data_IF_192903092821
#
_entry.id   IF_192903092821
#
_cell.length_a   1.000
_cell.length_b   1.000
_cell.length_c   1.000
_cell.angle_alpha   90.00
_cell.angle_beta   90.00
_cell.angle_gamma   90.00
#
_symmetry.space_group_name_H-M   'P 1'
#
loop_
_entity.id
_entity.type
_entity.pdbx_description
1 polymer ?
#
# COMPACT_ATOMS: atom_id res chain seq x y z
N UNK A 1 0.05 18.42 -2.34
CA UNK A 1 -0.20 18.06 -1.34
C UNK A 1 -0.38 19.40 -0.30
N UNK A 2 -0.13 20.56 -0.74
CA UNK A 2 0.04 21.53 0.44
C UNK A 2 -1.15 21.81 1.33
N UNK A 3 -2.47 21.64 -0.08
CA UNK A 3 -3.83 22.06 0.35
C UNK A 3 -4.20 21.35 1.41
N UNK A 4 -3.83 20.21 1.26
CA UNK A 4 -4.15 19.37 2.52
C UNK A 4 -3.19 19.72 3.76
N UNK A 5 -2.44 20.31 3.95
CA UNK A 5 -1.57 20.59 4.99
C UNK A 5 -2.19 21.88 5.32
N UNK A 6 -2.28 22.72 4.42
CA UNK A 6 -2.62 24.06 4.33
C UNK A 6 -3.57 23.95 5.74
N UNK A 7 -4.92 22.96 5.47
CA UNK A 7 -6.04 22.73 6.77
C UNK A 7 -5.73 21.78 7.65
N UNK A 8 -4.32 21.43 8.18
CA UNK A 8 -4.08 21.37 9.48
C UNK A 8 -3.83 19.71 9.37
N UNK A 9 -3.64 18.78 7.99
CA UNK A 9 -2.99 17.32 8.04
C UNK A 9 -1.89 17.23 8.07
N UNK A 10 -0.82 17.10 9.10
CA UNK A 10 0.06 16.60 9.09
C UNK A 10 1.29 15.67 8.32
N UNK A 11 0.32 14.72 8.20
CA UNK A 11 0.64 13.48 7.26
C UNK A 11 -0.23 12.87 6.11
N UNK A 12 0.48 13.29 4.95
CA UNK A 12 -0.66 12.88 3.59
C UNK A 12 -0.58 11.85 3.24
N UNK A 13 -1.14 10.89 2.57
CA UNK A 13 -0.88 9.71 1.91
C UNK A 13 -1.73 9.41 0.90
N UNK A 14 -1.73 10.05 -0.98
CA UNK A 14 -2.42 9.05 -1.60
C UNK A 14 -1.70 7.79 -1.93
N UNK A 15 -2.84 6.89 -1.60
CA UNK A 15 -2.57 5.53 -1.82
C UNK A 15 -2.38 4.75 -3.02
N UNK A 16 -3.00 5.51 -4.07
CA UNK A 16 -2.64 4.84 -5.09
C UNK A 16 -3.33 6.12 -6.48
N UNK A 17 -3.01 6.38 -7.52
CA UNK A 17 -3.22 7.03 -8.82
C UNK A 17 -2.82 6.75 -9.85
N UNK A 18 -3.27 7.18 -11.06
CA UNK A 18 -3.59 6.77 -12.13
C UNK A 18 -2.08 7.57 -13.28
N UNK A 19 -1.18 8.09 -12.53
CA UNK A 19 0.00 8.60 -12.92
C UNK A 19 1.14 8.39 -13.35
N UNK A 20 0.77 6.78 -12.98
CA UNK A 20 1.57 5.80 -13.79
C UNK A 20 1.48 5.34 -14.88
N UNK A 21 2.31 4.25 -15.60
CA UNK A 21 1.88 3.42 -16.66
C UNK A 21 0.48 2.49 -16.72
N UNK A 22 0.05 1.72 -17.66
CA UNK A 22 -1.09 0.93 -17.68
C UNK A 22 -0.60 -0.05 -16.40
N UNK A 23 0.42 -0.13 -16.27
CA UNK A 23 1.18 -1.53 -15.16
C UNK A 23 1.13 -1.04 -14.02
N UNK A 24 1.58 0.26 -13.92
CA UNK A 24 1.96 0.97 -12.35
C UNK A 24 1.39 1.95 -11.40
N UNK A 25 0.96 1.44 -10.16
CA UNK A 25 0.26 3.17 -9.65
C UNK A 25 1.28 3.71 -9.13
N UNK A 26 0.98 4.72 -8.97
CA UNK A 26 2.14 5.70 -7.90
C UNK A 26 1.01 6.00 -6.60
N UNK A 27 1.94 5.86 -5.97
CA UNK A 27 1.53 6.43 -4.35
C UNK A 27 2.65 7.09 -4.22
N UNK A 28 2.15 8.57 -3.21
CA UNK A 28 2.24 9.50 -2.93
C UNK A 28 2.12 9.89 -0.95
N UNK A 29 3.92 10.25 -0.71
CA UNK A 29 3.30 10.79 0.66
C UNK A 29 3.54 11.74 1.15
N UNK A 30 3.48 12.86 1.73
CA UNK A 30 4.13 13.87 2.33
C UNK A 30 3.98 13.79 3.84
N UNK A 31 4.79 14.43 4.77
CA UNK A 31 4.84 14.72 5.41
C UNK A 31 5.47 16.45 6.34
N UNK A 32 4.86 17.22 7.25
CA UNK A 32 5.42 18.46 7.81
C UNK A 32 5.86 18.25 8.80
N UNK A 33 5.96 17.50 9.79
CA UNK A 33 6.47 16.84 11.24
C UNK A 33 7.99 16.81 10.97
N UNK A 34 8.26 17.91 11.81
CA UNK A 34 9.59 17.60 11.95
C UNK A 34 10.93 18.20 10.42
N UNK A 35 11.21 17.18 9.47
CA UNK A 35 11.22 17.54 8.02
C UNK A 35 10.14 17.24 6.88
N UNK A 36 10.15 18.41 6.34
CA UNK A 36 9.20 18.46 5.15
C UNK A 36 9.68 17.18 4.06
N UNK A 37 9.36 15.89 4.21
CA UNK A 37 9.25 14.82 3.35
C UNK A 37 8.44 14.80 2.33
N UNK A 38 8.55 14.76 1.02
CA UNK A 38 7.82 14.21 -0.13
C UNK A 38 8.29 13.16 -0.54
N UNK A 39 7.58 12.25 -0.19
CA UNK A 39 8.07 10.36 -1.49
C UNK A 39 7.40 10.00 -2.33
N UNK A 40 7.72 9.36 -3.18
CA UNK A 40 6.97 8.79 -4.44
C UNK A 40 7.30 7.43 -4.45
N UNK A 41 6.39 6.57 -4.73
CA UNK A 41 6.25 4.67 -4.62
C UNK A 41 5.40 4.15 -5.62
N UNK A 42 6.26 3.59 -6.41
CA UNK A 42 5.89 2.57 -8.21
C UNK A 42 5.09 1.59 -7.37
N UNK A 43 3.92 1.29 -7.57
CA UNK A 43 3.49 -0.41 -7.14
C UNK A 43 3.05 -0.90 -8.52
N UNK A 44 2.87 -2.19 -8.66
CA UNK A 44 2.59 -2.90 -9.34
C UNK A 44 1.19 -3.27 -9.62
N UNK A 45 -0.05 -2.77 -10.47
CA UNK A 45 -1.04 -3.37 -11.09
C UNK A 45 -1.25 -4.89 -10.52
N UNK A 46 -2.05 -5.31 -9.40
CA UNK A 46 -2.55 -6.24 -9.30
C UNK A 46 -3.97 -6.88 -10.26
N UNK A 47 -3.96 -7.66 -11.52
CA UNK A 47 -5.00 -7.58 -12.40
C UNK A 47 -6.47 -8.12 -12.01
N UNK A 48 -6.90 -8.02 -10.80
CA UNK A 48 -8.08 -8.08 -10.09
C UNK A 48 -8.41 -7.03 -9.16
N UNK A 49 -9.83 -7.15 -8.77
CA UNK A 49 -10.31 -5.89 -8.17
C UNK A 49 -11.01 -6.63 -6.87
N UNK A 50 -10.18 -6.06 -5.95
CA UNK A 50 -10.11 -6.36 -4.01
C UNK A 50 -10.57 -5.43 -3.35
N UNK A 51 -11.53 -5.57 -2.53
CA UNK A 51 -12.19 -5.37 -1.31
C UNK A 51 -11.41 -4.57 -0.29
N UNK A 52 -11.22 -3.87 0.82
CA UNK A 52 -10.59 -4.19 2.32
C UNK A 52 -9.43 -3.19 2.03
N UNK A 53 -9.13 -3.10 1.16
CA UNK A 53 -7.39 -2.49 0.89
C UNK A 53 -7.22 -1.72 1.37
N UNK A 54 -7.99 -0.63 0.85
CA UNK A 54 -7.80 0.74 1.50
C UNK A 54 -7.88 0.84 3.57
N UNK A 55 -8.52 -0.50 3.94
CA UNK A 55 -8.86 -0.24 5.15
C UNK A 55 -7.57 -0.93 5.94
N UNK A 56 -6.93 -1.92 5.27
CA UNK A 56 -5.90 -2.86 5.48
C UNK A 56 -4.19 -2.01 5.14
N UNK A 57 -4.77 -1.06 4.56
CA UNK A 57 -3.59 0.03 3.94
C UNK A 57 -3.66 1.49 5.31
N UNK A 58 -4.52 1.80 5.41
CA UNK A 58 -4.88 2.35 6.87
C UNK A 58 -4.36 1.87 8.04
N UNK A 59 -4.56 0.59 8.19
CA UNK A 59 -4.35 0.04 9.47
C UNK A 59 -2.71 -0.31 9.35
N UNK A 60 -2.49 -0.56 8.37
CA UNK A 60 -0.93 -1.30 8.60
C UNK A 60 0.01 0.21 8.61
N UNK A 61 -0.48 0.98 7.94
CA UNK A 61 0.28 2.48 7.98
C UNK A 61 0.14 3.25 9.61
N UNK A 62 -0.96 3.14 10.07
CA UNK A 62 -1.05 3.57 11.58
C UNK A 62 0.11 2.99 12.41
N UNK A 63 0.48 1.41 12.37
CA UNK A 63 1.29 0.67 13.00
C UNK A 63 2.61 1.27 12.83
N UNK A 64 3.46 1.30 11.75
CA UNK A 64 4.24 1.89 11.08
C UNK A 64 4.34 3.40 11.58
N UNK A 65 3.85 4.34 10.72
CA UNK A 65 4.03 5.64 11.70
C UNK A 65 4.19 5.53 13.57
N UNK A 66 3.12 5.10 14.09
CA UNK A 66 3.87 4.82 15.51
C UNK A 66 5.18 4.23 16.11
N UNK A 67 5.65 3.13 15.28
CA UNK A 67 6.94 3.01 15.29
C UNK A 67 7.63 3.64 14.65
N UNK A 68 7.49 4.40 13.88
CA UNK A 68 8.65 5.35 13.08
C UNK A 68 8.35 6.38 13.03
N UNK A 69 7.98 7.54 13.98
CA UNK A 69 7.16 8.88 13.58
C UNK A 69 7.82 9.84 12.72
N UNK A 70 9.15 9.51 12.58
CA UNK A 70 10.12 10.65 11.82
C UNK A 70 10.08 9.76 11.03
N UNK A 71 9.99 8.63 9.74
CA UNK A 71 10.35 8.05 9.06
C UNK A 71 9.05 7.38 7.93
N UNK A 72 8.33 8.73 7.36
CA UNK A 72 7.04 8.33 6.25
C UNK A 72 7.82 7.27 5.00
N UNK A 73 8.90 7.48 4.93
CA UNK A 73 9.36 6.32 3.93
C UNK A 73 9.14 4.82 4.39
N UNK A 74 10.15 4.57 5.36
CA UNK A 74 10.12 3.40 5.63
C UNK A 74 8.86 2.99 6.19
N UNK A 75 7.82 3.76 6.98
CA UNK A 75 6.43 3.36 7.15
C UNK A 75 5.31 2.92 5.55
N UNK A 76 5.62 3.97 4.77
CA UNK A 76 5.10 3.66 3.65
C UNK A 76 5.71 2.64 2.77
N UNK A 77 7.13 2.52 2.47
CA UNK A 77 7.50 1.09 2.37
C UNK A 77 6.75 -0.61 2.79
N UNK A 78 6.99 -0.94 3.98
CA UNK A 78 6.38 -1.57 5.04
C UNK A 78 5.03 -1.54 4.62
N UNK A 79 3.86 -0.10 4.48
CA UNK A 79 2.52 -0.70 4.36
C UNK A 79 2.43 -1.49 2.90
N UNK A 80 2.89 -0.72 1.99
CA UNK A 80 3.16 -1.36 0.56
C UNK A 80 3.00 -2.20 0.38
N UNK A 81 4.67 -2.77 0.98
CA UNK A 81 4.84 -4.44 0.78
C UNK A 81 4.05 -5.01 1.45
N UNK A 82 3.34 -4.78 2.55
CA UNK A 82 2.61 -5.50 3.51
C UNK A 82 1.12 -5.94 2.32
N UNK A 83 0.74 -5.11 1.73
CA UNK A 83 -0.62 -4.73 1.13
C UNK A 83 -0.59 -6.12 -0.26
N UNK A 84 0.85 -5.59 -1.07
CA UNK A 84 1.16 -6.21 -1.89
C UNK A 84 1.44 -7.74 -1.88
N UNK A 85 1.91 -8.18 -0.79
CA UNK A 85 1.72 -9.81 -0.55
C UNK A 85 0.92 -10.44 -0.15
N UNK A 86 -0.06 -9.32 0.45
CA UNK A 86 -1.17 -10.25 0.86
C UNK A 86 -2.48 -10.22 -0.26
N UNK A 87 -1.96 -9.17 -1.24
CA UNK A 87 -2.77 -9.26 -2.54
C UNK A 87 -2.41 -10.20 -3.50
N UNK A 88 -1.05 -10.52 -3.83
CA UNK A 88 -0.69 -11.50 -4.49
C UNK A 88 -0.88 -13.11 -3.95
N UNK A 89 -1.10 -13.42 -2.65
CA UNK A 89 -1.30 -14.46 -1.86
C UNK A 89 -2.95 -14.56 -1.91
N UNK A 90 -3.81 -13.49 -2.12
CA UNK A 90 -5.29 -13.46 -2.02
C UNK A 90 -5.40 -14.35 -3.36
N UNK A 91 -4.83 -13.34 -4.57
CA UNK A 91 -4.71 -13.67 -5.85
C UNK A 91 -4.42 -15.24 -6.40
N UNK A 92 -3.55 -15.58 -5.85
CA UNK A 92 -2.79 -17.23 -6.18
C UNK A 92 -4.03 -17.91 -5.65
N UNK A 93 -4.48 -17.97 -4.21
CA UNK A 93 -5.60 -18.68 -3.66
C UNK A 93 -6.85 -18.73 -4.52
N UNK A 94 -7.51 -17.11 -4.43
CA UNK A 94 -8.36 -17.45 -5.48
C UNK A 94 -8.70 -17.67 -7.06
N UNK A 95 -7.69 -17.94 -7.33
CA UNK A 95 -7.09 -18.32 -9.18
C UNK A 95 -7.48 -19.77 -8.79
N UNK A 96 -6.96 -20.39 -7.70
CA UNK A 96 -6.76 -21.68 -7.33
C UNK A 96 -8.59 -22.29 -7.06
N UNK A 97 -9.60 -21.24 -6.53
CA UNK A 97 -10.82 -22.06 -6.61
C UNK A 97 -11.10 -21.60 -7.69
N UNK A 98 -10.87 -20.39 -8.70
CA UNK A 98 -11.92 -20.11 -9.65
C UNK A 98 -11.58 -21.76 -10.83
N UNK A 99 -10.62 -21.91 -10.71
CA UNK A 99 -10.08 -22.83 -11.88
C UNK A 99 -9.18 -22.41 -12.92
N UNK A 100 -9.09 -22.95 -14.15
CA UNK A 100 -8.02 -22.35 -15.06
C UNK A 100 -8.74 -21.74 -15.94
N UNK A 101 -7.94 -20.75 -16.62
CA UNK A 101 -9.03 -19.64 -17.63
C UNK A 101 -10.17 -18.83 -17.01
N UNK A 102 -10.66 -18.88 -15.46
CA UNK A 102 -11.88 -18.17 -14.62
C UNK A 102 -11.24 -16.95 -14.41
N UNK A 103 -12.42 -15.83 -13.86
CA UNK A 103 -11.93 -14.69 -12.86
C UNK A 103 -12.51 -15.26 -11.71
N UNK A 104 -11.63 -14.74 -10.30
CA UNK A 104 -12.56 -14.92 -9.47
C UNK A 104 -13.61 -14.67 -9.35
N UNK A 105 -14.69 -14.87 -8.64
CA UNK A 105 -15.95 -14.34 -8.00
C UNK A 105 -15.13 -13.18 -6.64
N UNK A 106 -15.99 -12.24 -6.71
CA UNK A 106 -15.87 -11.12 -5.76
C UNK A 106 -15.67 -12.82 -4.09
N UNK A 107 -16.82 -13.55 -3.40
CA UNK A 107 -16.50 -14.15 -2.73
C UNK A 107 -14.99 -14.80 -2.58
N UNK A 108 -14.75 -15.27 -3.59
CA UNK A 108 -13.15 -16.30 -3.73
C UNK A 108 -12.13 -14.98 -3.53
N UNK A 109 -12.08 -13.45 -3.82
CA UNK A 109 -10.76 -12.91 -3.33
C UNK A 109 -11.21 -11.94 -2.42
N UNK A 110 -11.94 -12.43 -1.45
CA UNK A 110 -11.40 -11.87 -0.17
C UNK A 110 -10.18 -12.34 0.66
N UNK A 111 -9.76 -11.06 1.76
CA UNK A 111 -8.40 -10.73 1.67
C UNK A 111 -7.79 -11.92 2.62
N UNK A 112 -6.82 -12.34 1.99
CA UNK A 112 -6.03 -13.57 3.03
C UNK A 112 -5.44 -13.31 4.50
N UNK A 113 -5.99 -12.68 4.85
CA UNK A 113 -5.25 -11.84 5.94
C UNK A 113 -4.83 -12.74 7.22
N UNK A 114 -5.20 -13.56 7.57
CA UNK A 114 -5.01 -14.51 8.30
C UNK A 114 -3.59 -15.58 7.79
N UNK A 115 -3.64 -15.54 6.44
CA UNK A 115 -2.52 -16.47 6.16
C UNK A 115 -1.31 -15.67 5.74
N UNK A 116 -1.53 -14.34 5.42
CA UNK A 116 -0.85 -12.97 5.58
C UNK A 116 -0.05 -12.99 7.12
N UNK A 117 -0.31 -13.31 7.99
CA UNK A 117 -0.01 -12.54 9.23
C UNK A 117 1.34 -12.27 9.74
N UNK A 118 2.63 -13.02 9.06
CA UNK A 118 4.00 -12.88 8.85
C UNK A 118 4.24 -11.91 8.02
N UNK A 119 3.90 -11.29 7.13
CA UNK A 119 4.01 -10.77 6.14
C UNK A 119 3.48 -9.33 6.57
N UNK A 120 2.39 -9.02 7.39
CA UNK A 120 2.00 -7.88 8.40
C UNK A 120 2.70 -7.39 9.65
N UNK A 121 3.43 -8.48 10.42
CA UNK A 121 3.97 -8.70 11.33
C UNK A 121 5.14 -7.88 11.55
N UNK A 122 5.85 -8.28 9.91
CA UNK A 122 7.68 -8.76 8.98
C UNK A 122 7.69 -8.56 8.57
N UNK A 123 7.11 -7.02 7.33
CA UNK A 123 7.30 -6.92 5.96
C UNK A 123 8.48 -7.22 5.51
N UNK A 124 8.51 -7.94 4.54
CA UNK A 124 9.75 -8.20 3.49
C UNK A 124 10.01 -6.54 2.60
N UNK A 125 10.55 -5.86 2.67
CA UNK A 125 10.55 -4.38 2.22
C UNK A 125 11.12 -4.83 0.63
N UNK A 126 10.23 -4.68 -0.34
CA UNK A 126 10.14 -5.08 -1.27
C UNK A 126 9.78 -3.82 -2.19
N UNK A 127 8.98 -2.82 -2.18
CA UNK A 127 9.07 -1.44 -2.79
C UNK A 127 9.37 -0.32 -1.96
N UNK A 128 10.68 0.23 -2.67
CA UNK A 128 11.15 1.60 -1.87
C UNK A 128 10.74 2.62 -2.60
N UNK A 129 11.32 3.68 -1.24
CA UNK A 129 10.35 5.12 -1.94
C UNK A 129 11.47 5.89 -2.13
N UNK A 130 10.79 6.72 -3.67
CA UNK A 130 12.29 7.47 -3.77
C UNK A 130 11.68 9.05 -3.12
N UNK A 131 12.75 9.28 -2.50
CA UNK A 131 12.55 11.21 -2.04
C UNK A 131 12.32 11.81 -2.89
N UNK A 132 11.52 12.85 -3.33
CA UNK A 132 11.19 13.82 -4.22
C UNK A 132 11.58 15.21 -3.34
N UNK A 133 12.05 16.11 -3.55
CA UNK A 133 12.70 17.14 -3.69
C UNK A 133 11.72 17.96 -4.22
N UNK A 134 11.06 19.20 -3.15
CA UNK A 134 10.46 20.37 -3.47
C UNK A 134 11.15 21.13 -4.59
#
# INVERSE_FOLDING_TARGET
MKILHDRGTKTVVLTSSELGDNKTLIALGSSVNGTNRCIRMEIPKVDATFTGTGDLFASVLLVWLYRHPDDLALACEATVSTVQAVLGRTLVHAQGLAGEGNKPTAGQIELRLVQSLDDIRNPKITFKAQVVSN
#
